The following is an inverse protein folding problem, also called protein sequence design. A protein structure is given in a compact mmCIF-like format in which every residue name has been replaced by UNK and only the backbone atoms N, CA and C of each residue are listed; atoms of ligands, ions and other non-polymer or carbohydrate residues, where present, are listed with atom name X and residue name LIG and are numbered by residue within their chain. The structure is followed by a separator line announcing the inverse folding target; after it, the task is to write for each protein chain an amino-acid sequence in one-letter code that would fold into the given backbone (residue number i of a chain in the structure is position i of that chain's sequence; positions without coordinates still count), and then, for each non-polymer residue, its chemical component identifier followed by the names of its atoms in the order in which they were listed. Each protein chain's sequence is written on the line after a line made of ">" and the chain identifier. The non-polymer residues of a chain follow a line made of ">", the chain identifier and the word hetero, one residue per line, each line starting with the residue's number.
data_IF_734112397498
#
_entry.id   IF_734112397498
#
_cell.length_a   1.000
_cell.length_b   1.000
_cell.length_c   1.000
_cell.angle_alpha   90.00
_cell.angle_beta   90.00
_cell.angle_gamma   90.00
#
_symmetry.space_group_name_H-M   'P 1'
#
loop_
_entity.id
_entity.type
_entity.pdbx_description
1 polymer ?
#
# COMPACT_ATOMS: atom_id res chain seq x y z
N UNK A 1 -16.01 9.17 -2.94
CA UNK A 1 -14.85 7.95 -3.15
C UNK A 1 -14.59 7.93 -4.21
N UNK A 2 -13.22 7.46 -4.45
CA UNK A 2 -12.96 7.41 -5.93
C UNK A 2 -13.18 5.59 -6.16
N UNK A 3 -13.26 4.94 -5.56
CA UNK A 3 -12.92 3.79 -5.15
C UNK A 3 -14.09 3.08 -3.99
N UNK A 4 -13.77 1.71 -4.05
CA UNK A 4 -14.85 1.41 -2.65
C UNK A 4 -13.53 1.17 -1.78
N UNK A 5 -14.56 1.54 0.03
CA UNK A 5 -13.60 1.52 1.35
C UNK A 5 -12.74 0.33 1.29
N UNK A 6 -12.76 -1.13 1.15
CA UNK A 6 -11.64 -1.95 1.11
C UNK A 6 -10.59 -1.68 0.13
N UNK A 7 -11.09 -1.30 -1.36
CA UNK A 7 -9.70 -0.96 -2.29
C UNK A 7 -8.62 0.41 -1.69
N UNK A 8 -9.36 1.23 -0.83
CA UNK A 8 -8.69 2.48 -0.87
C UNK A 8 -7.83 2.20 0.60
N UNK A 9 -8.67 1.14 1.58
CA UNK A 9 -7.96 0.62 2.38
C UNK A 9 -6.46 -0.27 2.05
N UNK A 10 -7.47 -1.17 1.47
CA UNK A 10 -5.73 -1.87 0.95
C UNK A 10 -4.46 -1.53 0.43
N UNK A 11 -4.60 0.19 -0.78
CA UNK A 11 -3.76 0.49 -1.23
C UNK A 11 -3.17 1.05 -0.28
N UNK A 12 -3.85 1.89 0.51
CA UNK A 12 -2.95 2.32 1.83
C UNK A 12 -1.97 1.61 3.08
N UNK A 13 -2.80 0.40 3.06
CA UNK A 13 -1.72 -0.66 4.13
C UNK A 13 -1.07 -1.01 3.25
N UNK A 14 -1.25 -1.21 2.03
CA UNK A 14 0.42 -1.27 0.97
C UNK A 14 1.21 -0.79 0.52
N UNK A 15 0.94 0.27 0.49
CA UNK A 15 1.96 1.59 0.29
C UNK A 15 2.71 2.03 1.69
N UNK A 16 1.98 1.94 3.19
CA UNK A 16 2.64 2.37 4.16
C UNK A 16 3.35 0.73 4.25
N UNK A 17 3.09 0.07 4.08
CA UNK A 17 4.03 -1.34 4.50
C UNK A 17 5.64 -1.14 3.55
N UNK A 18 5.25 -0.87 2.18
CA UNK A 18 5.97 -0.51 1.18
C UNK A 18 7.37 1.07 1.69
N UNK A 19 6.11 1.88 1.93
CA UNK A 19 7.06 3.34 2.36
C UNK A 19 7.61 2.55 3.84
N UNK A 20 7.43 1.53 4.42
CA UNK A 20 8.30 1.41 5.71
C UNK A 20 9.67 1.02 5.88
N UNK A 21 10.40 0.40 4.60
CA UNK A 21 11.53 0.46 4.40
C UNK A 21 12.45 1.17 4.03
N UNK A 22 11.95 3.01 3.83
CA UNK A 22 12.34 4.12 3.54
C UNK A 22 13.29 4.21 4.90
N UNK A 23 14.47 4.98 4.80
CA UNK A 23 15.32 5.77 5.66
C UNK A 23 14.71 6.38 6.92
N UNK A 24 14.66 6.07 8.40
CA UNK A 24 14.93 4.95 8.96
C UNK A 24 13.66 4.04 8.69
N UNK A 25 14.08 2.91 8.22
CA UNK A 25 12.97 1.76 8.34
C UNK A 25 12.46 1.48 9.86
N UNK A 26 11.12 1.99 9.60
CA UNK A 26 9.73 2.12 10.54
C UNK A 26 9.10 0.67 10.97
N UNK A 27 9.15 -0.58 10.07
CA UNK A 27 8.92 -1.66 10.65
C UNK A 27 10.45 -2.49 10.83
N UNK A 28 10.81 -2.89 11.69
CA UNK A 28 12.12 -3.43 12.43
C UNK A 28 12.08 -3.83 13.45
N UNK A 29 11.16 -3.98 14.16
CA UNK A 29 10.54 -4.81 15.83
C UNK A 29 9.49 -4.81 15.84
N UNK A 30 8.72 -5.87 16.93
CA UNK A 30 7.92 -5.76 17.10
C UNK A 30 6.95 -5.28 17.35
N UNK A 31 7.38 -4.26 18.35
CA UNK A 31 6.54 -2.51 18.53
C UNK A 31 6.03 -2.14 17.39
N UNK A 32 6.93 -1.78 16.24
CA UNK A 32 6.43 -1.42 15.05
C UNK A 32 5.81 -2.32 14.46
N UNK A 33 5.96 -3.50 14.19
CA UNK A 33 4.87 -3.85 13.84
C UNK A 33 3.25 -4.11 14.31
N UNK A 34 3.21 -3.97 15.72
CA UNK A 34 2.28 -4.10 16.96
C UNK A 34 1.56 -2.50 16.08
N UNK A 35 2.05 -1.15 16.14
CA UNK A 35 1.83 -0.16 15.28
C UNK A 35 1.47 -0.16 14.53
N UNK A 36 1.90 -0.95 13.11
CA UNK A 36 1.83 -0.83 11.82
C UNK A 36 -0.02 -1.82 12.18
N UNK A 37 -0.10 -3.07 12.65
CA UNK A 37 -1.59 -3.44 12.80
C UNK A 37 -2.06 -2.68 13.64
N UNK A 38 -2.10 -1.61 14.31
CA UNK A 38 -2.89 -0.67 14.93
C UNK A 38 -3.08 0.32 13.71
N UNK A 39 -2.67 1.03 12.89
CA UNK A 39 -3.34 1.39 11.53
C UNK A 39 -3.69 1.21 10.81
N UNK A 40 -3.75 -0.18 10.63
CA UNK A 40 -4.23 -0.94 9.40
C UNK A 40 -4.41 -2.32 9.90
N UNK A 41 -5.92 -2.55 10.41
CA UNK A 41 -6.52 -4.05 11.44
C UNK A 41 -6.47 -4.65 9.77
N UNK A 42 -5.85 -5.72 10.29
CA UNK A 42 -6.03 -6.96 9.78
C UNK A 42 -7.40 -7.80 10.54
N UNK A 43 -8.19 -8.75 10.36
CA UNK A 43 -8.73 -9.97 10.97
C UNK A 43 -8.14 -11.48 10.18
N UNK A 44 -8.80 -11.97 10.97
CA UNK A 44 -7.83 -13.78 11.20
C UNK A 44 -6.66 -13.85 11.38
N UNK A 45 -6.06 -14.55 11.33
CA UNK A 45 -4.67 -15.13 11.62
C UNK A 45 -4.05 -14.24 11.68
N UNK A 46 -3.04 -13.74 12.51
CA UNK A 46 -1.61 -12.67 12.71
C UNK A 46 -0.80 -13.69 13.46
N UNK A 47 0.19 -14.18 13.60
CA UNK A 47 1.25 -14.97 14.91
C UNK A 47 1.64 -14.04 15.37
N UNK A 48 2.05 -12.72 14.82
CA UNK A 48 2.79 -11.30 15.83
C UNK A 48 4.58 -11.94 16.33
N UNK A 49 4.73 -12.83 15.59
CA UNK A 49 6.37 -13.36 15.85
C UNK A 49 6.97 -12.42 14.83
N UNK A 50 8.75 -12.98 14.77
CA UNK A 50 9.58 -11.84 14.34
C UNK A 50 9.10 -13.00 12.86
N UNK A 51 9.58 -13.82 12.90
CA UNK A 51 8.99 -14.88 11.71
C UNK A 51 8.16 -14.17 10.36
N UNK A 52 6.81 -13.77 11.13
CA UNK A 52 5.92 -13.00 10.43
C UNK A 52 6.09 -11.48 9.62
N UNK A 53 6.89 -10.92 11.02
CA UNK A 53 7.78 -9.61 10.61
C UNK A 53 8.28 -9.34 9.36
N UNK A 54 9.42 -10.81 9.53
CA UNK A 54 10.32 -10.56 8.35
C UNK A 54 9.68 -11.57 7.57
N UNK A 55 8.87 -12.27 7.01
CA UNK A 55 8.28 -12.07 5.91
C UNK A 55 7.12 -11.13 5.64
N UNK A 56 6.84 -10.10 6.28
CA UNK A 56 6.29 -9.01 5.81
C UNK A 56 7.30 -7.73 5.04
N UNK A 57 8.35 -7.63 5.95
CA UNK A 57 9.41 -6.94 5.10
C UNK A 57 10.19 -7.73 4.12
N UNK A 58 9.84 -8.54 3.87
CA UNK A 58 10.11 -9.41 2.31
C UNK A 58 9.75 -8.84 1.25
N UNK A 59 8.44 -9.02 1.87
CA UNK A 59 6.62 -9.03 0.89
C UNK A 59 7.01 -7.42 0.16
N UNK A 60 7.59 -6.21 0.55
CA UNK A 60 7.97 -5.20 0.41
C UNK A 60 8.52 -4.77 -1.16
N UNK A 61 9.36 -4.96 -1.65
CA UNK A 61 9.57 -5.12 -2.91
C UNK A 61 8.96 -5.65 -4.02
N UNK A 62 8.34 -6.91 -3.57
CA UNK A 62 6.88 -7.44 -4.77
C UNK A 62 5.89 -6.43 -4.81
N UNK A 63 5.63 -5.92 -3.80
CA UNK A 63 4.52 -4.66 -3.32
C UNK A 63 5.00 -3.47 -4.23
N UNK A 64 6.36 -3.20 -3.86
CA UNK A 64 6.36 -1.80 -4.96
C UNK A 64 6.76 -2.09 -5.89
N UNK A 65 7.03 -3.42 -6.50
CA UNK A 65 7.14 -3.50 -8.23
C UNK A 65 5.46 -3.39 -9.14
N UNK A 66 5.06 -4.50 -8.08
CA UNK A 66 3.43 -4.05 -8.56
C UNK A 66 3.07 -2.68 -8.22
N UNK A 67 2.85 -2.13 -7.28
CA UNK A 67 1.90 -0.84 -7.27
C UNK A 67 2.85 0.22 -8.16
N UNK A 68 4.03 0.25 -8.87
CA UNK A 68 4.79 1.16 -9.62
C UNK A 68 4.68 0.70 -10.97
N UNK A 69 4.57 -0.50 -11.16
CA UNK A 69 4.59 -1.27 -12.75
C UNK A 69 3.58 -0.22 -13.67
N UNK A 70 4.32 -0.15 -14.62
CA UNK A 70 3.28 0.28 -16.26
C UNK A 70 1.68 -0.76 -16.13
N UNK A 71 1.05 -0.01 -16.70
CA UNK A 71 -0.78 -0.93 -16.40
C UNK A 71 -0.59 -2.92 -16.95
N UNK A 72 0.44 -2.74 -17.98
CA UNK A 72 0.03 -4.12 -18.56
C UNK A 72 1.06 -4.57 -17.70
N UNK A 73 2.22 -4.47 -17.34
CA UNK A 73 2.90 -5.08 -16.09
C UNK A 73 2.50 -5.50 -14.75
N UNK A 74 1.31 -4.49 -14.84
CA UNK A 74 0.45 -4.67 -13.46
C UNK A 74 -0.35 -5.73 -13.39
N UNK A 75 -1.20 -6.12 -14.81
CA UNK A 75 -2.19 -7.15 -14.97
C UNK A 75 -1.06 -8.12 -15.02
N UNK A 76 -0.03 -8.31 -15.69
CA UNK A 76 0.62 -9.81 -15.70
C UNK A 76 0.87 -10.14 -13.85
N UNK A 77 1.26 -9.28 -13.22
CA UNK A 77 2.28 -9.43 -11.82
C UNK A 77 0.66 -9.48 -11.03
N UNK A 78 -0.34 -8.73 -10.97
CA UNK A 78 -1.92 -9.18 -10.13
C UNK A 78 -1.86 -10.86 -10.43
N UNK A 79 -2.23 -11.05 -11.60
CA UNK A 79 -2.20 -12.17 -12.20
C UNK A 79 -1.99 -12.91 -11.60
N UNK A 80 -0.30 -13.25 -11.75
CA UNK A 80 0.55 -14.09 -11.06
C UNK A 80 0.53 -14.35 -9.53
N UNK A 81 0.01 -12.68 -9.06
CA UNK A 81 -0.03 -12.67 -7.00
C UNK A 81 -1.29 -13.95 -6.82
N UNK A 82 -2.44 -13.50 -8.09
CA UNK A 82 -4.06 -14.26 -7.54
C UNK A 82 -4.18 -15.18 -7.89
N UNK A 83 -2.73 -16.15 -8.97
CA UNK A 83 -2.85 -17.61 -9.25
C UNK A 83 -2.24 -18.87 -8.52
N UNK A 84 -1.25 -17.83 -7.52
CA UNK A 84 -0.71 -18.42 -6.38
C UNK A 84 -1.24 -19.02 -5.35
N UNK A 85 -2.13 -18.66 -5.35
CA UNK A 85 -3.23 -18.94 -3.98
C UNK A 85 -5.12 -19.23 -4.27
N UNK A 86 -5.05 -20.15 -3.26
CA UNK A 86 -6.88 -20.61 -3.71
C UNK A 86 -7.81 -19.62 -3.15
N UNK A 87 -8.37 -18.99 -4.23
CA UNK A 87 -9.08 -18.08 -3.99
C UNK A 87 -10.60 -18.36 -3.59
N UNK A 88 -11.28 -17.68 -2.76
CA UNK A 88 -12.39 -18.41 -1.84
C UNK A 88 -13.33 -17.05 -1.43
N UNK A 89 -13.58 -15.86 -2.49
CA UNK A 89 -14.19 -14.73 -2.68
C UNK A 89 -15.54 -14.53 -1.63
N UNK A 90 -15.48 -13.80 -0.68
CA UNK A 90 -16.51 -13.65 0.09
C UNK A 90 -16.97 -12.60 0.20
N UNK A 91 -17.86 -12.05 0.28
CA UNK A 91 -18.68 -10.91 0.90
C UNK A 91 -18.92 -10.99 2.97
N UNK A 92 -18.16 -10.16 3.33
CA UNK A 92 -17.98 -10.39 5.04
C UNK A 92 -18.40 -8.65 5.58
N UNK A 93 -18.78 -8.70 6.62
CA UNK A 93 -18.68 -7.15 7.46
C UNK A 93 -18.14 -8.15 9.09
N UNK A 94 -17.13 -6.76 9.31
CA UNK A 94 -16.88 -7.14 10.40
C UNK A 94 -16.52 -5.84 11.26
N UNK A 95 -16.56 -5.45 12.20
CA UNK A 95 -15.91 -4.08 13.02
C UNK A 95 -16.97 -3.07 12.66
N UNK A 96 -16.11 -2.09 12.03
CA UNK A 96 -16.93 -0.56 11.66
C UNK A 96 -16.81 -0.93 10.06
N UNK A 97 -16.25 -1.85 9.48
CA UNK A 97 -16.18 -1.68 8.12
C UNK A 97 -17.62 -2.26 7.49
N UNK A 98 -18.09 -1.61 6.73
CA UNK A 98 -19.20 -2.11 5.73
C UNK A 98 -19.03 -3.24 5.06
N UNK A 99 -19.75 -4.06 4.01
CA UNK A 99 -19.84 -5.11 3.49
C UNK A 99 -18.25 -5.07 2.18
N UNK A 100 -17.80 -5.44 2.76
CA UNK A 100 -16.62 -5.60 1.81
C UNK A 100 -15.81 -7.07 1.51
N UNK A 101 -15.03 -7.32 0.48
CA UNK A 101 -14.33 -8.33 0.05
C UNK A 101 -13.14 -9.38 0.43
N UNK A 102 -13.13 -10.45 1.61
CA UNK A 102 -12.10 -11.00 1.40
C UNK A 102 -11.81 -11.74 0.14
N UNK A 103 -10.75 -11.97 -0.27
CA UNK A 103 -10.73 -13.23 -1.13
C UNK A 103 -10.05 -14.26 -0.85
N UNK A 104 -9.07 -14.63 0.16
CA UNK A 104 -8.75 -15.93 0.59
C UNK A 104 -9.28 -16.07 2.03
N UNK A 105 -9.16 -17.23 2.53
CA UNK A 105 -9.60 -17.72 4.04
C UNK A 105 -9.00 -16.58 4.74
N UNK A 106 -9.36 -16.55 6.31
CA UNK A 106 -8.71 -15.87 7.23
C UNK A 106 -7.44 -16.75 7.83
N UNK A 107 -7.35 -18.22 7.88
CA UNK A 107 -6.18 -18.30 8.04
C UNK A 107 -5.23 -18.48 7.33
N UNK A 108 -5.00 -17.86 6.84
CA UNK A 108 -3.63 -18.12 5.54
C UNK A 108 -3.01 -16.68 6.37
N UNK A 109 -1.44 -17.36 5.68
CA UNK A 109 -0.48 -16.08 6.50
C UNK A 109 -0.80 -14.70 5.96
N UNK A 110 -0.50 -13.77 7.36
CA UNK A 110 -0.65 -12.20 6.68
C UNK A 110 -0.20 -11.76 5.57
N UNK A 111 1.26 -12.17 5.23
CA UNK A 111 1.97 -12.14 4.31
C UNK A 111 1.37 -11.80 2.87
N UNK A 112 0.63 -12.84 2.87
CA UNK A 112 -0.41 -13.53 1.35
C UNK A 112 -1.61 -12.97 1.59
N UNK A 113 -2.16 -12.70 2.59
CA UNK A 113 -3.37 -12.27 2.51
C UNK A 113 -3.81 -10.35 2.06
N UNK A 114 -2.22 -9.73 2.29
CA UNK A 114 -1.50 -8.48 2.13
C UNK A 114 -1.58 -8.82 0.78
N UNK A 115 -0.76 -9.33 0.30
CA UNK A 115 -0.48 -9.62 -1.20
C UNK A 115 -1.77 -9.37 -2.13
N UNK A 116 -2.84 -10.64 -1.80
CA UNK A 116 -4.06 -10.80 -2.04
C UNK A 116 -5.11 -9.70 -2.39
N UNK A 117 -5.11 -8.69 -1.29
CA UNK A 117 -5.76 -7.89 -1.00
C UNK A 117 -5.64 -6.75 -1.87
N UNK A 118 -4.00 -6.45 -2.26
CA UNK A 118 -3.42 -5.34 -2.96
C UNK A 118 -3.89 -5.63 -4.41
N UNK A 119 -3.61 -7.08 -4.93
CA UNK A 119 -3.67 -7.13 -6.02
C UNK A 119 -5.00 -7.14 -6.33
N UNK A 120 -5.97 -7.49 -5.69
CA UNK A 120 -7.73 -7.19 -5.97
C UNK A 120 -7.87 -5.25 -5.85
N UNK A 121 -7.34 -5.04 -4.91
CA UNK A 121 -7.03 -3.18 -5.26
C UNK A 121 -6.48 -3.03 -6.54
N UNK A 122 -6.22 -3.57 -7.12
CA UNK A 122 -4.95 -3.25 -8.12
C UNK A 122 -5.68 -3.45 -9.26
N UNK A 123 -6.86 -4.13 -9.18
CA UNK A 123 -7.86 -5.22 -10.49
C UNK A 123 -8.56 -3.83 -10.54
N UNK A 124 -9.02 -2.93 -9.73
CA UNK A 124 -10.02 -1.58 -10.07
C UNK A 124 -8.85 -0.15 -10.02
N UNK A 125 -7.22 -0.41 -9.79
CA UNK A 125 -7.42 0.77 -10.69
C UNK A 125 -6.88 0.44 -11.96
N UNK A 126 -6.55 -0.78 -12.36
CA UNK A 126 -6.25 -1.16 -13.58
C UNK A 126 -7.65 -0.86 -14.48
N UNK A 127 -8.84 -1.26 -13.84
CA UNK A 127 -9.82 -1.39 -14.58
C UNK A 127 -10.55 0.18 -14.47
N UNK A 128 -10.50 1.17 -14.23
CA UNK A 128 -10.54 2.54 -13.97
C UNK A 128 -9.67 3.26 -14.71
N UNK A 129 -8.33 2.95 -14.74
CA UNK A 129 -6.91 3.31 -15.31
C UNK A 129 -7.00 5.04 -14.81
N UNK A 130 -6.77 4.19 -13.34
CA UNK A 130 -6.30 5.34 -12.08
C UNK A 130 -4.76 4.98 -12.09
N UNK A 131 -4.02 4.41 -12.77
CA UNK A 131 -2.26 3.56 -12.42
C UNK A 131 -1.60 5.33 -11.83
N UNK A 132 -2.00 6.32 -12.66
CA UNK A 132 -1.16 7.49 -12.06
C UNK A 132 -1.16 8.14 -10.91
N UNK A 133 -1.97 7.47 -9.78
CA UNK A 133 -2.65 8.02 -8.44
C UNK A 133 -1.47 7.38 -7.59
N UNK A 134 -0.39 5.90 -8.23
CA UNK A 134 0.53 5.41 -7.53
C UNK A 134 1.88 5.66 -8.58
N UNK A 135 2.49 6.68 -7.71
CA UNK A 135 3.96 7.07 -8.24
C UNK A 135 5.06 7.29 -7.20
N UNK A 136 6.08 7.27 -7.44
CA UNK A 136 7.48 7.75 -6.17
C UNK A 136 7.13 8.91 -5.95
N UNK A 137 7.73 9.77 -4.92
CA UNK A 137 6.99 10.86 -4.16
C UNK A 137 8.19 11.90 -4.93
N UNK A 138 7.42 12.78 -5.56
CA UNK A 138 8.08 14.00 -6.43
C UNK A 138 9.34 14.65 -5.45
N UNK A 139 9.96 14.44 -4.04
CA UNK A 139 11.00 14.80 -3.74
C UNK A 139 12.25 14.10 -3.76
N UNK A 140 13.12 14.66 -4.53
CA UNK A 140 14.45 14.29 -5.07
C UNK A 140 15.36 13.04 -3.79
N UNK A 141 15.05 13.42 -2.79
CA UNK A 141 15.92 12.83 -2.00
C UNK A 141 15.33 11.84 -1.52
N UNK A 142 13.89 11.07 -2.25
CA UNK A 142 12.88 10.55 -0.95
C UNK A 142 12.52 9.17 -2.60
N UNK A 143 11.81 8.04 -1.88
CA UNK A 143 11.84 6.89 -2.86
C UNK A 143 10.44 6.40 -2.28
N UNK A 144 9.92 7.01 -1.28
CA UNK A 144 8.50 6.34 -1.37
C UNK A 144 7.68 6.55 -2.08
N UNK A 145 6.36 5.44 -1.81
CA UNK A 145 5.26 5.68 -3.22
C UNK A 145 4.01 6.75 -2.28
N UNK A 146 4.11 7.91 -3.74
CA UNK A 146 2.57 8.74 -2.84
C UNK A 146 1.50 8.40 -3.68
N UNK A 147 0.69 7.52 -2.95
CA UNK A 147 -0.63 7.41 -3.28
C UNK A 147 -1.56 8.44 -3.06
N UNK A 148 -2.28 9.11 -4.50
CA UNK A 148 -3.04 10.47 -4.27
C UNK A 148 -4.74 9.76 -4.57
N UNK A 149 -5.58 9.50 -3.37
CA UNK A 149 -6.70 9.35 -3.18
C UNK A 149 -7.52 11.05 -3.60
N UNK A 150 -7.48 12.16 -3.90
CA UNK A 150 -7.61 13.02 -3.65
C UNK A 150 -8.57 13.36 -5.38
N UNK A 151 -9.20 13.74 -5.04
CA UNK A 151 -10.27 14.62 -6.18
C UNK A 151 -10.11 15.08 -7.17
N UNK A 152 -8.54 15.77 -7.19
CA UNK A 152 -8.30 16.50 -7.43
C UNK A 152 -6.73 15.99 -8.88
N UNK A 153 -6.31 14.79 -8.15
CA UNK A 153 -4.65 13.77 -8.57
C UNK A 153 -3.72 14.92 -8.29
N UNK A 154 -3.75 15.80 -7.02
CA UNK A 154 -2.83 17.00 -6.62
C UNK A 154 -1.84 16.12 -5.61
N UNK A 155 -1.74 14.98 -5.09
CA UNK A 155 -0.92 14.92 -4.23
C UNK A 155 0.11 14.38 -4.99
N UNK A 156 1.35 14.76 -4.75
CA UNK A 156 2.99 14.24 -5.45
C UNK A 156 3.69 13.75 -4.74
N UNK A 157 3.35 14.35 -3.54
CA UNK A 157 4.45 13.65 -1.81
C UNK A 157 3.72 12.73 -0.77
N UNK A 158 4.57 11.78 -0.44
CA UNK A 158 4.18 10.65 0.33
C UNK A 158 3.97 11.37 1.25
N UNK A 159 4.22 12.79 2.29
CA UNK A 159 4.29 13.07 3.34
C UNK A 159 4.25 14.38 3.48
N UNK A 160 3.67 14.94 4.44
CA UNK A 160 3.69 16.40 4.78
C UNK A 160 5.25 17.13 5.01
N UNK A 161 6.13 16.19 5.34
CA UNK A 161 7.61 16.42 5.69
C UNK A 161 7.72 16.68 4.03
N UNK A 162 8.02 15.60 3.10
CA UNK A 162 8.72 16.11 1.62
C UNK A 162 7.65 17.11 1.30
N UNK A 163 6.47 17.50 1.13
CA UNK A 163 5.40 19.11 0.95
C UNK A 163 6.18 19.67 1.53
N UNK A 164 6.38 20.11 2.58
CA UNK A 164 7.15 21.55 2.82
C UNK A 164 8.44 21.50 2.80
N UNK A 165 9.23 20.62 2.85
CA UNK A 165 10.74 20.79 2.28
C UNK A 165 11.12 21.26 1.05
N UNK A 166 10.00 20.74 0.19
CA UNK A 166 9.53 20.92 -1.32
C UNK A 166 9.15 22.44 -1.46
N UNK A 167 8.15 22.75 -0.48
CA UNK A 167 7.84 24.02 -0.60
C UNK A 167 8.93 25.32 -0.07
N UNK A 168 9.59 25.11 0.91
CA UNK A 168 10.83 25.57 1.14
C UNK A 168 12.04 26.18 0.54
N UNK A 169 11.85 24.89 -0.08
CA UNK A 169 13.06 24.52 -1.07
C UNK A 169 13.25 25.63 -2.60
N UNK A 170 11.75 26.04 -2.84
CA UNK A 170 10.70 26.83 -3.69
C UNK A 170 10.87 28.19 -3.18
N UNK A 171 10.64 28.37 -1.80
CA UNK A 171 10.44 29.95 -1.91
C UNK A 171 12.23 30.06 -1.80
N UNK A 172 13.14 29.54 -1.21
CA UNK A 172 14.54 30.11 -1.20
C UNK A 172 15.29 29.98 -2.09
N UNK A 173 15.00 29.32 -3.46
CA UNK A 173 14.98 29.85 -4.49
C UNK A 173 14.69 30.97 -5.51
N UNK A 174 13.01 31.22 -5.06
CA UNK A 174 12.93 32.79 -5.61
C UNK A 174 13.21 33.43 -4.92
N UNK A 175 13.41 33.70 -3.45
CA UNK A 175 14.16 34.96 -2.91
C UNK A 175 15.68 34.95 -3.29
N UNK A 176 16.43 33.94 -4.02
CA UNK A 176 17.79 34.30 -4.38
C UNK A 176 18.55 34.48 -5.85
N UNK A 177 16.99 35.28 -6.54
CA UNK A 177 16.92 35.84 -7.94
C UNK A 177 16.83 37.31 -7.50
#
# INVERSE_FOLDING_TARGET
>A
MMFTSDTEEALRAAVALVNSAERPDTLSTPEDFSSFLSEYPYTGRIDRDDAELQTLRELRPRLRDMLLAPRDEMVEQVNAALADVTLTPRLTRHDAADWHLHAVADDHPLAERILVETAMALIDVIRAEEGSRLAVCADADCQAIALDLSRNRSKRYCSTTCANRNAVAAYRARQAR
#
